data_IF_856914733253
#
_entry.id   IF_856914733253
#
_cell.length_a   1.000
_cell.length_b   1.000
_cell.length_c   1.000
_cell.angle_alpha   90.00
_cell.angle_beta   90.00
_cell.angle_gamma   90.00
#
_symmetry.space_group_name_H-M   'P 1'
#
loop_
_entity.id
_entity.type
_entity.pdbx_description
1 polymer ?
#
# COMPACT_ATOMS: atom_id res chain seq x y z
N UNK A 1 14.34 -27.44 -14.15
CA UNK A 1 15.50 -26.25 -14.16
C UNK A 1 15.27 -25.51 -13.36
N UNK A 2 13.71 -24.73 -13.77
CA UNK A 2 12.96 -23.86 -13.24
C UNK A 2 13.02 -23.41 -11.30
N UNK A 3 12.70 -24.50 -11.27
CA UNK A 3 12.52 -25.01 -9.53
C UNK A 3 14.37 -24.64 -8.75
N UNK A 4 14.93 -25.03 -9.78
CA UNK A 4 16.39 -25.42 -9.10
C UNK A 4 17.14 -23.83 -8.95
N UNK A 5 16.74 -23.06 -10.17
CA UNK A 5 17.29 -21.26 -10.77
C UNK A 5 16.69 -20.84 -9.43
N UNK A 6 15.49 -21.01 -9.06
CA UNK A 6 14.27 -20.26 -8.28
C UNK A 6 15.02 -20.44 -6.56
N UNK A 7 15.24 -21.75 -6.35
CA UNK A 7 16.03 -22.17 -5.43
C UNK A 7 17.56 -21.78 -4.89
N UNK A 8 18.17 -21.77 -5.98
CA UNK A 8 19.53 -21.13 -6.69
C UNK A 8 19.59 -19.49 -5.79
N UNK A 9 18.51 -18.79 -6.55
CA UNK A 9 18.66 -17.12 -6.37
C UNK A 9 17.99 -17.25 -5.02
N UNK A 10 16.96 -17.85 -4.37
CA UNK A 10 16.53 -17.33 -3.41
C UNK A 10 17.38 -17.58 -2.23
N UNK A 11 17.89 -19.40 -2.35
CA UNK A 11 19.66 -19.04 -1.56
C UNK A 11 20.70 -18.11 -1.25
N UNK A 12 20.58 -17.75 -2.46
CA UNK A 12 21.90 -16.36 -2.73
C UNK A 12 20.96 -15.19 -1.78
N UNK A 13 20.25 -14.72 -2.18
CA UNK A 13 19.19 -13.74 -1.51
C UNK A 13 19.10 -14.11 0.17
N UNK A 14 19.42 -14.73 0.81
CA UNK A 14 19.21 -15.51 1.72
C UNK A 14 20.54 -15.25 2.47
N UNK A 15 21.70 -15.63 1.87
CA UNK A 15 23.09 -15.28 2.31
C UNK A 15 23.72 -14.12 2.49
N UNK A 16 23.14 -13.24 1.43
CA UNK A 16 23.15 -11.90 1.27
C UNK A 16 22.78 -11.44 2.46
N UNK A 17 23.80 -10.72 3.71
CA UNK A 17 23.81 -10.46 4.78
C UNK A 17 22.61 -9.28 4.71
N UNK A 18 22.66 -8.54 3.67
CA UNK A 18 21.61 -7.17 3.20
C UNK A 18 20.13 -7.89 3.26
N UNK A 19 19.83 -8.47 2.68
CA UNK A 19 18.35 -8.74 2.79
C UNK A 19 17.95 -9.06 4.16
N UNK A 20 18.20 -9.37 5.55
CA UNK A 20 18.06 -10.05 7.01
C UNK A 20 17.89 -8.55 6.93
N UNK A 21 18.67 -7.44 7.46
CA UNK A 21 18.74 -6.02 7.57
C UNK A 21 17.32 -5.56 6.55
N UNK A 22 17.18 -5.37 5.27
CA UNK A 22 16.02 -5.10 4.96
C UNK A 22 14.95 -5.76 4.95
N UNK A 23 14.98 -6.73 5.04
CA UNK A 23 13.45 -7.28 5.68
C UNK A 23 13.54 -7.17 7.11
N UNK A 24 14.20 -7.25 7.91
CA UNK A 24 13.98 -6.73 9.37
C UNK A 24 13.17 -5.35 9.46
N UNK A 25 13.90 -3.94 8.68
CA UNK A 25 13.37 -2.60 8.79
C UNK A 25 12.42 -3.05 8.25
N UNK A 26 11.82 -3.35 6.96
CA UNK A 26 10.48 -3.56 6.34
C UNK A 26 9.52 -4.15 7.41
N UNK A 27 9.77 -5.12 8.14
CA UNK A 27 9.01 -6.10 9.07
C UNK A 27 8.50 -5.08 10.20
N UNK A 28 9.72 -4.10 10.05
CA UNK A 28 9.29 -2.92 11.76
C UNK A 28 8.72 -1.99 11.30
N UNK A 29 9.21 -1.62 9.94
CA UNK A 29 8.15 0.06 9.60
C UNK A 29 6.15 -1.29 8.95
N UNK A 30 6.51 -1.63 8.66
CA UNK A 30 5.08 -2.26 8.43
C UNK A 30 3.87 -2.89 9.55
N UNK A 31 4.88 -3.10 10.79
CA UNK A 31 3.96 -3.17 11.94
C UNK A 31 3.95 -2.16 12.76
N UNK A 32 4.69 -1.57 12.51
CA UNK A 32 4.76 0.20 13.02
C UNK A 32 3.77 1.30 12.41
N UNK A 33 3.14 0.69 11.34
CA UNK A 33 2.36 1.12 10.34
C UNK A 33 1.29 0.86 10.08
N UNK A 34 0.78 -0.33 11.11
CA UNK A 34 -0.80 -0.85 11.14
C UNK A 34 -0.70 -1.14 12.20
N UNK A 35 0.19 -0.48 13.62
CA UNK A 35 -0.51 -0.46 14.60
C UNK A 35 -0.97 1.07 15.05
N UNK A 36 0.09 2.47 14.13
CA UNK A 36 -0.42 4.03 14.04
C UNK A 36 -1.79 3.79 12.92
N UNK A 37 -1.65 3.47 12.43
CA UNK A 37 -2.74 2.81 11.51
C UNK A 37 -4.50 2.37 12.12
N UNK A 38 -4.13 1.36 12.64
CA UNK A 38 -5.10 1.20 13.91
C UNK A 38 -5.48 2.08 14.90
N UNK A 39 -4.50 2.77 15.13
CA UNK A 39 -5.11 3.58 16.67
C UNK A 39 -5.89 5.09 15.82
N UNK A 40 -5.19 5.29 14.44
CA UNK A 40 -5.90 6.47 13.91
C UNK A 40 -6.83 5.85 13.66
N UNK A 41 -7.54 4.62 12.93
CA UNK A 41 -8.76 4.61 12.74
C UNK A 41 -9.87 4.31 14.06
N UNK A 42 -9.47 4.16 15.23
CA UNK A 42 -9.99 3.83 16.26
C UNK A 42 -10.17 5.10 16.32
N UNK A 43 -9.26 5.90 16.87
CA UNK A 43 -9.81 7.21 17.32
C UNK A 43 -10.73 8.24 16.20
N UNK A 44 -10.29 8.08 15.08
CA UNK A 44 -11.90 8.59 13.97
C UNK A 44 -13.07 8.11 14.26
N UNK A 45 -13.05 6.56 14.05
CA UNK A 45 -14.38 5.79 14.18
C UNK A 45 -15.43 6.70 15.84
N UNK A 46 -14.38 6.67 16.66
CA UNK A 46 -15.08 7.09 18.13
C UNK A 46 -15.72 8.59 17.91
N UNK A 47 -14.74 9.62 17.31
CA UNK A 47 -15.14 10.91 17.11
C UNK A 47 -16.23 10.93 16.03
N UNK A 48 -16.39 10.18 15.24
CA UNK A 48 -17.51 10.09 14.17
C UNK A 48 -18.85 9.69 15.00
N UNK A 49 -18.69 8.45 15.57
CA UNK A 49 -19.63 8.18 16.25
C UNK A 49 -20.14 8.98 17.06
N UNK A 50 -19.43 9.86 18.05
CA UNK A 50 -19.72 10.80 19.19
C UNK A 50 -20.15 11.69 18.01
N UNK A 51 -19.97 12.43 17.31
CA UNK A 51 -20.61 13.48 16.07
C UNK A 51 -21.94 13.01 15.94
N UNK A 52 -22.21 11.83 15.07
CA UNK A 52 -22.94 11.37 14.66
C UNK A 52 -24.40 11.18 16.18
N UNK A 53 -24.22 11.03 16.74
CA UNK A 53 -25.09 10.58 17.89
C UNK A 53 -25.25 11.94 18.73
N UNK A 54 -24.21 12.94 19.08
CA UNK A 54 -24.99 14.32 19.17
C UNK A 54 -25.22 15.13 18.58
N UNK A 55 -25.55 15.17 16.97
CA UNK A 55 -25.89 15.81 16.06
C UNK A 55 -27.69 15.05 15.98
N UNK A 56 -27.64 13.86 16.05
CA UNK A 56 -28.92 13.38 15.61
C UNK A 56 -29.45 13.78 17.28
N UNK A 57 -29.10 13.70 18.05
CA UNK A 57 -29.84 14.11 19.55
C UNK A 57 -30.60 15.52 19.38
N UNK A 58 -29.52 16.48 18.75
CA UNK A 58 -29.74 17.92 18.82
C UNK A 58 -30.93 17.64 17.70
N UNK A 59 -30.92 17.44 16.89
CA UNK A 59 -32.21 16.90 15.79
C UNK A 59 -33.33 16.72 16.56
N UNK A 60 -33.58 15.01 17.00
CA UNK A 60 -34.38 14.83 17.86
C UNK A 60 -35.12 15.63 19.23
N UNK A 61 -34.34 16.37 19.69
CA UNK A 61 -34.59 17.03 21.02
C UNK A 61 -34.63 18.65 20.43
N UNK A 62 -34.78 19.20 19.19
CA UNK A 62 -35.16 20.72 18.62
C UNK A 62 -36.78 20.86 19.19
N UNK A 63 -37.35 20.23 20.12
CA UNK A 63 -38.88 20.41 20.67
C UNK A 63 -39.74 20.67 19.83
N UNK A 64 -40.55 21.09 19.97
CA UNK A 64 -42.23 21.23 18.93
C UNK A 64 -42.51 22.23 18.24
N UNK A 65 -41.74 21.68 17.10
CA UNK A 65 -41.90 23.02 15.53
C UNK A 65 -42.58 21.92 14.21
N UNK A 66 -43.21 22.89 13.67
CA UNK A 66 -44.10 22.52 12.26
C UNK A 66 -42.82 21.70 11.41
N UNK A 67 -43.14 20.45 10.78
CA UNK A 67 -42.19 19.70 10.67
C UNK A 67 -41.48 20.11 8.69
N UNK A 68 -41.97 20.76 8.23
CA UNK A 68 -41.09 21.92 7.31
C UNK A 68 -40.43 23.07 8.29
N UNK A 69 -39.97 23.67 9.56
CA UNK A 69 -38.74 24.03 10.11
C UNK A 69 -38.24 22.96 10.93
N UNK A 70 -39.31 22.00 11.17
CA UNK A 70 -37.76 21.07 12.08
C UNK A 70 -36.97 20.05 10.72
N UNK A 71 -37.47 20.16 8.77
CA UNK A 71 -36.40 19.72 8.06
C UNK A 71 -35.61 20.63 7.83
N UNK A 72 -36.02 21.93 8.27
CA UNK A 72 -34.85 23.74 7.85
C UNK A 72 -33.88 23.16 8.85
N UNK A 73 -34.25 23.08 10.14
CA UNK A 73 -33.01 22.79 11.14
C UNK A 73 -31.97 22.12 10.77
N UNK A 74 -32.05 21.21 10.39
CA UNK A 74 -31.12 20.07 9.56
C UNK A 74 -30.61 19.24 10.44
N UNK A 75 -29.18 18.42 9.95
CA UNK A 75 -28.89 17.43 10.67
C UNK A 75 -27.56 17.23 10.00
N UNK A 76 -26.39 16.94 10.52
CA UNK A 76 -25.23 16.22 9.79
C UNK A 76 -25.22 14.87 10.24
N UNK A 77 -24.98 14.30 8.54
CA UNK A 77 -24.57 13.18 8.57
C UNK A 77 -22.69 12.51 8.29
N UNK A 78 -22.30 12.07 8.75
CA UNK A 78 -20.87 11.88 9.30
C UNK A 78 -20.43 10.30 8.67
N UNK A 79 -19.78 10.34 7.46
CA UNK A 79 -19.34 9.40 6.88
C UNK A 79 -18.57 8.05 7.56
N UNK A 80 -19.14 7.12 8.03
CA UNK A 80 -17.64 5.92 8.65
C UNK A 80 -16.62 5.90 8.01
N UNK A 81 -15.99 5.25 8.89
CA UNK A 81 -14.43 5.11 8.07
C UNK A 81 -14.51 3.58 7.04
N UNK A 82 -14.39 3.16 6.06
CA UNK A 82 -14.10 2.19 5.84
C UNK A 82 -13.64 0.78 6.65
N UNK A 83 -13.62 -0.57 6.25
CA UNK A 83 -13.35 -1.51 6.92
C UNK A 83 -11.53 -1.86 6.95
N UNK A 84 -11.14 -0.93 5.86
CA UNK A 84 -9.66 -1.42 5.35
C UNK A 84 -9.01 -0.16 5.86
N UNK A 85 -9.26 0.72 6.22
CA UNK A 85 -9.34 2.14 6.46
C UNK A 85 -7.86 2.57 7.39
N UNK A 86 -8.08 1.71 8.23
CA UNK A 86 -6.88 1.49 9.02
C UNK A 86 -5.31 1.08 8.23
N UNK A 87 -5.45 0.31 7.04
CA UNK A 87 -4.33 0.32 6.42
C UNK A 87 -3.92 1.14 5.03
N UNK A 88 -5.42 1.79 4.13
CA UNK A 88 -5.54 2.72 3.36
C UNK A 88 -6.42 3.19 3.29
N UNK A 89 -6.47 4.40 4.01
CA UNK A 89 -7.51 5.42 3.46
C UNK A 89 -8.10 6.06 2.32
N UNK A 90 -7.55 5.19 1.35
CA UNK A 90 -7.94 5.89 0.03
C UNK A 90 -8.00 7.33 -0.27
N UNK A 91 -9.27 7.74 -1.02
CA UNK A 91 -9.97 8.91 -1.34
C UNK A 91 -10.14 9.99 0.13
N UNK A 92 -10.40 9.21 1.35
CA UNK A 92 -11.22 9.59 2.40
C UNK A 92 -10.89 11.11 2.91
N UNK A 93 -9.28 10.97 2.72
CA UNK A 93 -8.76 12.43 2.74
C UNK A 93 -8.83 13.49 2.04
N UNK A 94 -9.65 13.76 0.99
CA UNK A 94 -10.01 14.38 -0.14
C UNK A 94 -11.46 14.58 -0.52
N UNK A 95 -12.05 13.27 -0.04
CA UNK A 95 -13.45 13.21 -0.56
C UNK A 95 -14.96 14.35 0.45
N UNK A 96 -13.98 14.46 2.02
CA UNK A 96 -14.80 15.14 2.86
C UNK A 96 -15.41 13.84 3.79
N UNK A 97 -15.71 14.73 4.98
CA UNK A 97 -16.30 13.43 5.70
C UNK A 97 -17.67 13.42 6.98
N UNK A 98 -18.43 14.76 6.42
CA UNK A 98 -19.74 15.23 7.17
C UNK A 98 -20.35 15.74 5.49
N UNK A 99 -21.71 15.68 5.34
CA UNK A 99 -22.73 16.36 4.59
C UNK A 99 -23.86 17.19 5.84
N UNK A 100 -23.81 18.32 5.60
CA UNK A 100 -24.91 19.30 6.07
C UNK A 100 -26.38 18.76 5.39
N UNK A 101 -27.85 18.38 6.23
CA UNK A 101 -28.48 17.58 4.97
C UNK A 101 -29.60 18.38 5.44
N UNK A 102 -30.46 19.18 4.72
CA UNK A 102 -31.13 20.09 4.93
C UNK A 102 -32.79 20.21 4.29
N UNK A 103 -33.66 21.18 4.23
CA UNK A 103 -34.98 20.75 2.82
C UNK A 103 -34.52 21.52 2.17
N UNK A 104 -34.72 20.81 0.96
CA UNK A 104 -35.04 21.46 -0.59
C UNK A 104 -33.40 21.58 -0.97
N UNK A 105 -32.18 21.51 -0.19
CA UNK A 105 -31.04 21.64 -1.24
C UNK A 105 -29.96 20.55 -0.63
N UNK A 106 -29.13 20.61 -1.27
CA UNK A 106 -27.97 19.18 -1.59
C UNK A 106 -26.94 19.93 -1.28
N UNK A 107 -26.02 20.17 0.01
CA UNK A 107 -25.11 20.72 0.02
C UNK A 107 -23.72 19.77 -0.09
N UNK A 108 -23.06 20.02 -0.75
CA UNK A 108 -21.34 19.28 -0.94
C UNK A 108 -20.76 18.65 0.62
N UNK A 109 -20.26 18.13 0.34
CA UNK A 109 -19.28 17.34 1.36
C UNK A 109 -18.64 18.25 2.01
N UNK A 110 -18.47 18.36 3.31
CA UNK A 110 -17.52 19.43 3.71
C UNK A 110 -16.52 18.39 5.35
N UNK A 111 -15.09 19.40 5.96
CA UNK A 111 -14.26 18.23 6.48
C UNK A 111 -13.08 17.68 5.96
N UNK A 112 -12.76 17.95 5.01
CA UNK A 112 -11.48 17.43 4.20
C UNK A 112 -10.11 17.04 4.83
N UNK A 113 -9.96 15.88 5.41
CA UNK A 113 -8.73 15.75 6.44
C UNK A 113 -7.34 16.32 5.55
N UNK A 114 -7.24 16.48 4.34
CA UNK A 114 -6.14 16.98 3.95
C UNK A 114 -6.40 18.44 3.90
N UNK A 115 -7.33 19.19 4.33
CA UNK A 115 -7.24 20.72 4.42
C UNK A 115 -6.89 21.48 5.43
N UNK A 116 -6.52 20.33 6.51
CA UNK A 116 -6.34 21.02 7.92
C UNK A 116 -4.75 20.15 8.30
N UNK A 117 -4.07 19.64 7.21
CA UNK A 117 -2.50 19.15 7.31
C UNK A 117 -1.98 19.85 5.97
N UNK A 118 -0.44 20.40 6.76
CA UNK A 118 0.71 20.63 5.61
C UNK A 118 1.25 19.69 4.32
N UNK A 119 1.54 20.57 3.75
CA UNK A 119 1.56 19.95 2.64
C UNK A 119 2.74 18.35 2.71
N UNK A 120 3.87 18.67 3.88
CA UNK A 120 4.84 17.65 4.65
C UNK A 120 3.51 16.78 4.81
N UNK A 121 2.95 17.02 5.85
CA UNK A 121 1.96 16.34 6.42
C UNK A 121 1.27 14.96 5.68
N UNK A 122 1.04 15.74 4.33
CA UNK A 122 0.24 15.13 3.52
C UNK A 122 1.35 13.93 2.82
N UNK A 123 2.16 14.03 2.89
CA UNK A 123 3.52 13.22 2.29
C UNK A 123 4.10 11.74 2.90
N UNK A 124 3.26 11.80 4.06
CA UNK A 124 4.20 11.22 4.87
C UNK A 124 2.90 10.32 6.11
N UNK A 125 1.74 10.63 5.51
CA UNK A 125 0.71 9.58 6.46
C UNK A 125 1.41 8.23 6.37
N UNK A 126 1.95 7.63 7.63
CA UNK A 126 2.52 6.13 7.77
C UNK A 126 1.23 5.17 8.02
N UNK A 127 1.69 4.47 6.49
CA UNK A 127 0.07 3.78 6.50
C UNK A 127 0.61 2.12 6.01
N UNK A 128 0.13 1.02 6.07
CA UNK A 128 0.48 -0.12 5.41
C UNK A 128 0.57 0.19 4.01
N UNK A 129 -0.49 0.93 3.40
CA UNK A 129 -0.18 1.40 1.56
C UNK A 129 1.33 2.08 1.75
N UNK A 130 1.25 3.32 2.00
CA UNK A 130 2.58 3.82 2.20
C UNK A 130 3.45 2.77 1.80
N UNK A 131 3.78 2.29 2.85
CA UNK A 131 4.99 1.34 3.33
C UNK A 131 5.20 0.22 1.89
N UNK A 132 3.84 -0.22 1.48
CA UNK A 132 4.05 -1.03 0.47
C UNK A 132 3.75 -0.49 -1.18
N UNK A 133 3.93 0.69 -0.69
CA UNK A 133 3.16 1.41 -2.38
C UNK A 133 4.64 2.09 -2.65
N UNK A 134 5.68 2.81 -1.62
CA UNK A 134 7.00 3.31 -1.74
C UNK A 134 8.26 2.11 -1.34
N UNK A 135 8.43 0.86 -0.36
CA UNK A 135 8.96 0.43 0.14
C UNK A 135 8.90 -0.84 -0.42
N UNK A 136 8.28 -2.09 -0.58
CA UNK A 136 8.21 -2.66 -1.60
C UNK A 136 8.89 -2.61 -3.22
N UNK A 137 8.72 -2.29 -4.09
CA UNK A 137 9.13 -1.27 -5.22
C UNK A 137 11.25 -1.56 -4.94
N UNK A 138 11.19 -0.99 -3.51
CA UNK A 138 12.73 -0.64 -3.27
C UNK A 138 13.35 -2.12 -2.96
N UNK A 139 12.59 -2.77 -1.96
CA UNK A 139 12.97 -4.08 -1.45
C UNK A 139 12.93 -5.26 -3.12
N UNK A 140 11.85 -5.46 -4.24
CA UNK A 140 12.13 -5.93 -4.82
C UNK A 140 13.31 -5.55 -6.09
N UNK A 141 13.69 -4.44 -6.13
CA UNK A 141 14.67 -3.47 -6.99
C UNK A 141 15.95 -4.36 -6.09
N UNK A 142 16.14 -4.01 -4.92
CA UNK A 142 17.32 -4.39 -4.06
C UNK A 142 17.67 -5.75 -3.95
N UNK A 143 16.53 -6.99 -4.37
CA UNK A 143 16.66 -8.11 -4.57
C UNK A 143 16.78 -8.90 -5.94
N UNK A 144 16.73 -7.99 -6.65
CA UNK A 144 16.32 -8.47 -8.16
C UNK A 144 17.39 -7.64 -9.08
N UNK A 145 18.12 -6.77 -8.93
CA UNK A 145 18.93 -5.98 -9.88
C UNK A 145 19.96 -6.48 -10.46
N UNK A 146 20.17 -7.33 -9.27
CA UNK A 146 21.66 -8.22 -9.86
C UNK A 146 21.34 -9.43 -10.44
N UNK A 147 20.14 -9.92 -10.34
CA UNK A 147 19.78 -11.30 -11.32
C UNK A 147 20.07 -11.66 -12.58
N UNK A 148 20.29 -10.74 -13.35
CA UNK A 148 20.64 -10.86 -14.47
C UNK A 148 22.56 -10.23 -14.84
N UNK A 149 22.15 -9.24 -14.79
CA UNK A 149 23.45 -8.17 -14.78
C UNK A 149 25.05 -9.13 -13.55
N UNK A 150 24.26 -8.86 -12.46
CA UNK A 150 25.33 -9.62 -11.56
C UNK A 150 26.13 -10.94 -12.07
N UNK A 151 25.27 -12.11 -13.08
CA UNK A 151 25.41 -12.94 -13.68
C UNK A 151 26.23 -12.64 -14.79
N UNK A 152 26.02 -11.83 -15.64
CA UNK A 152 26.26 -11.23 -16.62
C UNK A 152 28.18 -10.81 -16.72
N UNK A 153 27.85 -9.61 -15.59
CA UNK A 153 29.47 -9.34 -15.22
C UNK A 153 30.29 -10.14 -14.74
N UNK A 154 29.74 -11.27 -14.00
CA UNK A 154 31.04 -12.67 -13.00
C UNK A 154 31.10 -13.47 -14.35
N UNK A 155 30.62 -13.40 -15.65
CA UNK A 155 30.64 -14.14 -16.77
C UNK A 155 29.67 -15.35 -16.50
N UNK A 156 28.84 -15.73 -15.18
CA UNK A 156 28.24 -17.26 -15.58
C UNK A 156 27.02 -17.38 -15.32
N UNK A 157 27.03 -16.37 -16.64
CA UNK A 157 24.97 -16.32 -17.14
C UNK A 157 25.61 -17.04 -18.60
N UNK A 158 26.62 -16.73 -18.83
CA UNK A 158 27.47 -17.64 -20.25
C UNK A 158 27.22 -18.82 -20.11
N UNK A 159 28.14 -19.20 -18.69
CA UNK A 159 28.24 -20.77 -18.20
C UNK A 159 27.02 -21.42 -18.14
N UNK A 160 25.48 -20.76 -17.60
CA UNK A 160 24.23 -21.08 -17.34
C UNK A 160 23.89 -20.98 -18.68
N UNK A 161 23.48 -20.20 -19.48
CA UNK A 161 23.25 -20.66 -20.84
C UNK A 161 23.85 -21.76 -21.67
N UNK A 162 25.40 -22.08 -21.62
CA UNK A 162 25.92 -23.36 -22.48
C UNK A 162 25.56 -24.84 -21.67
N UNK A 163 24.95 -24.52 -20.50
CA UNK A 163 24.62 -25.99 -20.33
C UNK A 163 22.54 -26.31 -20.78
N UNK A 164 22.42 -25.80 -21.86
CA UNK A 164 21.11 -25.71 -22.70
C UNK A 164 19.93 -24.95 -21.81
N UNK A 165 20.20 -24.52 -21.10
CA UNK A 165 19.30 -23.62 -19.99
C UNK A 165 18.69 -22.55 -20.81
N UNK A 166 17.02 -22.37 -21.12
CA UNK A 166 15.90 -21.72 -21.83
C UNK A 166 16.37 -19.96 -21.37
N UNK A 167 15.79 -19.25 -22.33
CA UNK A 167 15.21 -17.84 -21.37
C UNK A 167 14.27 -17.94 -20.32
N UNK A 168 13.61 -18.75 -20.96
CA UNK A 168 12.21 -18.99 -20.09
C UNK A 168 12.31 -19.49 -19.15
N UNK A 169 13.44 -20.37 -18.86
CA UNK A 169 13.41 -21.09 -17.49
C UNK A 169 14.36 -20.18 -16.59
N UNK A 170 15.04 -19.12 -17.54
CA UNK A 170 16.09 -18.68 -16.58
C UNK A 170 14.91 -17.35 -15.76
N UNK A 171 14.17 -16.53 -16.84
CA UNK A 171 13.02 -15.73 -16.58
C UNK A 171 12.40 -16.36 -15.27
N UNK A 172 11.54 -17.21 -15.33
CA UNK A 172 10.56 -17.95 -14.13
C UNK A 172 10.97 -18.13 -13.34
N UNK A 173 12.49 -19.10 -13.30
CA UNK A 173 13.31 -19.67 -12.24
C UNK A 173 13.72 -18.24 -11.16
N UNK A 174 13.96 -16.75 -12.03
CA UNK A 174 14.64 -16.05 -10.97
C UNK A 174 13.39 -14.95 -10.39
N UNK A 175 12.22 -14.98 -11.57
CA UNK A 175 11.20 -14.16 -10.95
C UNK A 175 10.75 -14.75 -9.66
N UNK A 176 11.02 -16.55 -9.20
CA UNK A 176 10.07 -17.22 -8.95
C UNK A 176 11.25 -16.98 -7.39
N UNK A 177 12.28 -17.02 -7.58
CA UNK A 177 13.03 -16.90 -6.91
C UNK A 177 13.41 -15.54 -5.91
N UNK A 178 13.48 -14.63 -6.07
CA UNK A 178 13.16 -13.25 -5.80
C UNK A 178 11.29 -12.87 -5.21
N UNK A 179 10.84 -13.34 -5.97
CA UNK A 179 8.74 -13.45 -5.38
C UNK A 179 8.96 -14.05 -4.54
N UNK A 180 9.51 -15.30 -4.03
CA UNK A 180 9.22 -16.01 -2.52
C UNK A 180 10.13 -15.15 -1.64
N UNK A 181 11.42 -14.43 -2.14
CA UNK A 181 11.76 -13.37 -0.93
C UNK A 181 11.09 -12.35 -0.13
N UNK A 182 10.43 -11.94 -1.23
CA UNK A 182 9.37 -10.94 -1.77
C UNK A 182 8.07 -11.18 -0.20
N UNK A 183 7.18 -11.94 -1.26
CA UNK A 183 6.37 -13.03 -0.03
C UNK A 183 6.67 -13.03 1.13
N UNK A 184 8.13 -14.06 1.75
CA UNK A 184 8.37 -14.52 3.07
C UNK A 184 8.32 -13.27 3.64
N UNK A 185 8.93 -11.59 2.81
CA UNK A 185 9.00 -10.49 4.08
C UNK A 185 7.55 -9.97 4.16
N UNK A 186 6.74 -9.93 3.25
CA UNK A 186 5.32 -9.16 3.33
C UNK A 186 4.03 -9.69 3.38
N UNK A 187 4.09 -10.96 3.57
CA UNK A 187 3.10 -11.86 3.76
C UNK A 187 2.62 -12.11 5.64
N UNK A 188 3.59 -12.14 6.09
CA UNK A 188 3.70 -12.51 7.38
C UNK A 188 3.17 -10.87 8.42
N UNK A 189 3.73 -9.96 7.89
CA UNK A 189 3.13 -8.62 7.89
C UNK A 189 1.88 -8.68 8.18
N UNK A 190 1.90 -8.64 7.00
CA UNK A 190 0.00 -8.76 6.62
C UNK A 190 -1.28 -9.47 7.23
N UNK A 191 -0.18 -10.90 7.28
CA UNK A 191 -1.06 -11.40 8.53
C UNK A 191 -1.30 -11.04 9.93
N UNK A 192 0.12 -10.43 10.56
CA UNK A 192 0.14 -10.21 11.79
C UNK A 192 -0.98 -8.77 12.11
N UNK A 193 -1.04 -7.94 11.11
CA UNK A 193 -2.11 -6.92 10.68
C UNK A 193 -3.61 -7.44 11.01
N UNK A 194 -3.61 -8.34 10.41
CA UNK A 194 -4.95 -8.70 10.52
C UNK A 194 -5.29 -9.37 11.36
N UNK A 195 -4.51 -10.62 11.75
CA UNK A 195 -5.06 -10.97 13.34
C UNK A 195 -5.12 -9.80 14.48
N UNK A 196 -4.22 -9.17 14.27
CA UNK A 196 -4.06 -7.93 15.63
C UNK A 196 -5.38 -6.86 15.26
N UNK A 197 -5.61 -7.04 13.88
CA UNK A 197 -7.70 -6.16 13.73
C UNK A 197 -8.64 -7.30 14.51
N UNK A 198 -8.39 -8.29 14.07
CA UNK A 198 -9.63 -9.70 14.23
C UNK A 198 -9.76 -9.72 15.92
N UNK A 199 -8.64 -9.30 16.56
CA UNK A 199 -8.49 -9.49 18.08
C UNK A 199 -9.18 -8.18 18.98
N UNK A 200 -8.71 -6.84 18.12
CA UNK A 200 -9.49 -5.49 18.50
C UNK A 200 -10.75 -5.47 18.63
N UNK A 201 -11.36 -6.46 18.44
CA UNK A 201 -13.14 -6.22 18.17
C UNK A 201 -13.78 -5.51 17.54
N UNK A 202 -13.04 -4.68 16.56
CA UNK A 202 -13.59 -4.01 15.63
C UNK A 202 -14.55 -4.80 14.95
N UNK A 203 -15.72 -5.01 14.42
CA UNK A 203 -16.89 -5.40 13.97
C UNK A 203 -16.53 -5.30 12.38
N UNK A 204 -15.65 -5.52 11.84
CA UNK A 204 -15.06 -5.31 10.80
C UNK A 204 -16.22 -6.59 9.65
N UNK A 205 -17.05 -6.93 10.44
CA UNK A 205 -17.75 -7.66 9.56
C UNK A 205 -18.87 -6.94 9.17
N UNK A 206 -18.47 -5.82 7.60
CA UNK A 206 -19.58 -5.62 6.37
C UNK A 206 -19.52 -6.88 5.57
N UNK A 207 -20.73 -6.78 4.47
CA UNK A 207 -20.68 -7.58 3.99
C UNK A 207 -19.70 -7.39 2.81
N UNK A 208 -18.91 -8.43 2.29
CA UNK A 208 -17.98 -8.07 0.71
C UNK A 208 -16.88 -7.75 1.59
N UNK A 209 -16.34 -7.76 2.88
CA UNK A 209 -15.05 -7.80 3.38
C UNK A 209 -14.27 -8.85 2.66
N UNK A 210 -14.35 -9.80 2.44
CA UNK A 210 -13.53 -10.82 1.67
C UNK A 210 -13.48 -10.84 0.51
N UNK A 211 -14.17 -10.13 -0.45
CA UNK A 211 -13.96 -9.75 -1.75
C UNK A 211 -13.52 -8.14 -1.62
N UNK A 212 -13.49 -7.55 -1.03
CA UNK A 212 -12.21 -5.61 -0.96
C UNK A 212 -11.30 -6.60 -0.04
N UNK A 213 -10.83 -7.59 0.64
CA UNK A 213 -9.27 -7.91 1.18
C UNK A 213 -8.79 -8.50 -0.16
N UNK A 214 -9.31 -9.34 -0.75
CA UNK A 214 -8.98 -10.03 -1.96
C UNK A 214 -8.91 -9.72 -2.92
N UNK A 215 -9.84 -8.26 -3.49
CA UNK A 215 -9.36 -7.51 -4.43
C UNK A 215 -7.60 -6.51 -3.79
N UNK A 216 -7.76 -5.84 -2.66
CA UNK A 216 -6.59 -5.03 -2.57
C UNK A 216 -5.52 -6.35 -2.25
N UNK A 217 -5.58 -7.24 -2.08
CA UNK A 217 -4.37 -8.15 -2.15
C UNK A 217 -3.88 -8.42 -3.82
N UNK A 218 -5.03 -8.92 -4.43
CA UNK A 218 -4.82 -8.86 -5.76
C UNK A 218 -4.33 -7.96 -6.87
N UNK A 219 -4.54 -6.60 -6.03
CA UNK A 219 -4.09 -5.31 -6.62
C UNK A 219 -2.37 -4.72 -6.31
N UNK A 220 -2.27 -5.61 -4.94
CA UNK A 220 -0.60 -5.19 -4.64
C UNK A 220 0.29 -6.92 -5.20
N UNK A 221 -0.51 -7.92 -5.81
CA UNK A 221 0.20 -9.10 -6.58
C UNK A 221 0.41 -8.14 -7.68
N UNK A 222 -0.19 -7.68 -8.52
CA UNK A 222 -0.16 -7.24 -9.78
C UNK A 222 0.56 -6.02 -9.56
N UNK A 223 0.45 -5.18 -8.98
CA UNK A 223 2.17 -4.07 -8.14
C UNK A 223 3.17 -4.66 -8.19
N UNK A 224 3.30 -5.73 -7.15
CA UNK A 224 4.83 -5.82 -6.86
C UNK A 224 5.19 -6.74 -8.03
N UNK A 225 4.41 -7.59 -9.34
CA UNK A 225 4.59 -8.26 -10.00
C UNK A 225 5.28 -7.45 -11.10
N UNK A 226 4.70 -6.14 -11.15
CA UNK A 226 4.66 -5.17 -12.58
C UNK A 226 6.66 -4.56 -12.00
N UNK A 227 6.70 -4.47 -10.46
CA UNK A 227 7.88 -3.62 -10.02
C UNK A 227 9.24 -5.04 -9.94
N UNK A 228 8.51 -6.55 -10.21
CA UNK A 228 9.38 -7.73 -10.23
C UNK A 228 10.15 -7.75 -11.58
N UNK A 229 8.73 -7.94 -12.55
CA UNK A 229 9.47 -8.03 -13.82
C UNK A 229 10.09 -7.35 -14.78
N UNK A 230 9.73 -5.56 -14.24
CA UNK A 230 10.45 -4.70 -14.58
C UNK A 230 11.64 -4.61 -14.16
N UNK A 231 12.26 -4.82 -12.95
CA UNK A 231 13.47 -5.41 -12.16
C UNK A 231 13.94 -6.20 -13.28
N UNK A 232 13.58 -7.24 -13.51
CA UNK A 232 14.21 -9.00 -13.97
C UNK A 232 14.87 -7.69 -15.25
N UNK A 233 13.80 -7.44 -16.18
CA UNK A 233 13.85 -7.15 -17.42
C UNK A 233 14.98 -5.82 -17.70
N UNK A 234 15.10 -4.94 -16.91
CA UNK A 234 16.47 -3.95 -16.65
C UNK A 234 17.70 -4.46 -16.12
N UNK A 235 17.37 -5.91 -15.09
CA UNK A 235 19.11 -6.49 -15.30
C UNK A 235 18.96 -7.19 -16.00
N UNK A 236 17.98 -7.44 -16.84
CA UNK A 236 18.58 -8.42 -18.23
C UNK A 236 19.29 -7.49 -19.23
N UNK A 237 18.70 -6.20 -19.35
CA UNK A 237 19.13 -5.46 -20.72
C UNK A 237 21.07 -4.58 -20.13
N UNK A 238 20.94 -4.57 -18.93
CA UNK A 238 22.01 -3.46 -18.20
C UNK A 238 23.29 -4.22 -18.31
N UNK A 239 24.36 -3.96 -18.72
CA UNK A 239 25.55 -4.57 -18.77
C UNK A 239 26.34 -4.45 -17.54
N UNK A 240 25.80 -3.79 -16.63
CA UNK A 240 26.57 -3.91 -15.11
C UNK A 240 25.96 -3.89 -14.02
N UNK A 241 25.83 -4.38 -13.08
CA UNK A 241 25.28 -4.31 -11.62
C UNK A 241 24.47 -2.93 -11.61
N UNK A 242 25.64 -1.95 -11.08
CA UNK A 242 25.93 -0.45 -11.19
C UNK A 242 25.10 0.16 -12.16
N UNK A 243 24.86 0.09 -13.05
CA UNK A 243 23.61 0.46 -14.38
C UNK A 243 22.26 0.24 -14.00
N UNK A 244 22.13 -1.52 -13.68
CA UNK A 244 20.86 -1.75 -13.52
C UNK A 244 20.14 -0.87 -12.47
N UNK A 245 20.73 -0.54 -10.83
CA UNK A 245 20.50 -0.73 -9.79
C UNK A 245 20.35 0.97 -10.73
N UNK A 246 20.94 1.50 -10.53
CA UNK A 246 20.77 3.05 -11.29
C UNK A 246 19.75 3.61 -12.14
N UNK A 247 19.17 2.64 -13.21
CA UNK A 247 18.19 3.03 -13.54
C UNK A 247 16.78 2.41 -13.01
N UNK A 248 16.85 1.12 -11.90
CA UNK A 248 16.12 1.40 -11.46
C UNK A 248 15.64 1.83 -10.12
N UNK A 249 16.40 2.54 -9.16
CA UNK A 249 16.59 3.82 -8.52
C UNK A 249 16.07 4.71 -9.07
N UNK A 250 16.12 5.68 -10.24
CA UNK A 250 15.39 6.34 -11.08
C UNK A 250 13.88 6.54 -11.71
N UNK A 251 13.84 5.14 -12.03
CA UNK A 251 12.56 4.64 -12.30
C UNK A 251 11.39 4.99 -11.00
N UNK A 252 11.92 3.94 -9.78
CA UNK A 252 11.27 4.11 -8.89
C UNK A 252 10.85 5.45 -8.21
N UNK A 253 11.71 6.04 -8.35
CA UNK A 253 12.25 7.94 -7.52
C UNK A 253 11.09 8.62 -8.59
N UNK A 254 11.03 7.99 -9.92
CA UNK A 254 10.04 8.93 -10.82
C UNK A 254 8.75 8.95 -10.26
N UNK A 255 8.37 7.36 -10.49
CA UNK A 255 7.28 7.02 -10.38
C UNK A 255 6.82 7.61 -9.01
N UNK A 256 7.13 7.22 -7.63
CA UNK A 256 6.88 7.41 -6.37
C UNK A 256 6.95 8.39 -5.95
N UNK A 257 7.63 9.69 -6.60
CA UNK A 257 7.62 11.12 -5.72
C UNK A 257 7.68 12.08 -7.33
N UNK A 258 7.98 12.06 -8.18
CA UNK A 258 8.10 12.83 -9.30
C UNK A 258 6.89 12.75 -9.93
N UNK A 259 6.32 11.89 -10.26
CA UNK A 259 5.20 11.76 -11.16
C UNK A 259 3.99 11.98 -10.49
N UNK A 260 3.82 11.75 -9.09
CA UNK A 260 2.41 11.74 -8.62
C UNK A 260 2.45 13.36 -8.15
N UNK A 261 3.71 13.92 -7.65
CA UNK A 261 4.36 15.69 -7.66
C UNK A 261 3.78 16.29 -8.94
N UNK A 262 4.14 15.79 -9.98
CA UNK A 262 4.25 16.61 -11.16
C UNK A 262 2.39 16.61 -11.49
N UNK A 263 1.49 15.58 -11.65
CA UNK A 263 0.24 14.92 -11.61
C UNK A 263 -0.65 16.16 -10.72
N UNK A 264 -0.08 16.61 -9.61
CA UNK A 264 -0.89 17.52 -8.75
C UNK A 264 -0.38 18.98 -9.20
N UNK A 265 0.57 18.98 -9.49
CA UNK A 265 0.82 20.32 -9.95
C UNK A 265 0.09 21.06 -10.81
N UNK A 266 0.07 20.28 -11.93
CA UNK A 266 -0.85 20.41 -13.37
C UNK A 266 -2.14 20.02 -13.00
N UNK A 267 -2.43 19.56 -12.00
CA UNK A 267 -4.47 19.66 -11.63
C UNK A 267 -4.96 20.57 -11.25
N UNK A 268 -3.90 21.52 -10.66
CA UNK A 268 -4.34 23.14 -10.44
C UNK A 268 -4.86 23.77 -11.43
#
# INVERSE_FOLDING_TARGET
>A
MIRSIARKEFSEILRDGRFKWTAGIMVLLLITAMLAGYQKYSGYTNVQQMAQRDSNSQWLQQGDKNPHSAAHYGNYAFKPAGPLAFFDTGISNYAGTAIFLEAHKQNFSIGRPATDQSAIGRFGDLSGAMILQLLMPLLIIFLGFTAFSGERESGTLRQVMSMGVTNHQLLWGKALGVGTAVVMVVVPCILIGGIALSMADLHIVGEGIGTRIAALSFSYLIYGGIFLFLTLAVSAWASTARTALMVLIGLWAFSGFLAPKAASEISK
#
